data_IF_140632620008
#
_entry.id   IF_140632620008
#
_cell.length_a   1.000
_cell.length_b   1.000
_cell.length_c   1.000
_cell.angle_alpha   90.00
_cell.angle_beta   90.00
_cell.angle_gamma   90.00
#
_symmetry.space_group_name_H-M   'P 1'
#
loop_
_entity.id
_entity.type
_entity.pdbx_description
1 polymer ?
#
# COMPACT_ATOMS: atom_id res chain seq x y z
N UNK A 1 9.18 17.86 9.55
CA UNK A 1 9.87 16.61 9.86
C UNK A 1 9.10 16.08 10.38
N UNK A 2 7.99 14.66 9.85
CA UNK A 2 7.49 14.17 10.70
C UNK A 2 7.85 12.61 11.39
N UNK A 3 8.41 12.78 12.35
CA UNK A 3 9.00 11.45 12.95
C UNK A 3 8.54 10.58 12.68
N UNK A 4 9.22 9.01 12.25
CA UNK A 4 9.16 7.67 11.67
C UNK A 4 9.19 6.87 12.89
N UNK A 5 8.52 6.59 13.72
CA UNK A 5 8.09 5.84 14.67
C UNK A 5 8.25 4.41 13.82
N UNK A 6 9.75 3.99 14.35
CA UNK A 6 10.13 2.50 14.13
C UNK A 6 9.84 1.44 14.66
N UNK A 7 8.58 0.87 14.53
CA UNK A 7 8.01 -0.38 15.18
C UNK A 7 8.46 -1.41 14.63
N UNK A 8 8.98 -2.49 15.40
CA UNK A 8 9.37 -3.85 15.29
C UNK A 8 9.19 -4.41 13.92
N UNK A 9 9.72 -5.02 12.78
CA UNK A 9 9.44 -5.38 11.69
C UNK A 9 7.92 -6.08 11.82
N UNK A 10 7.26 -5.24 11.28
CA UNK A 10 5.77 -6.13 11.32
C UNK A 10 5.56 -6.94 10.11
N UNK A 11 5.00 -8.30 10.76
CA UNK A 11 4.81 -9.08 9.60
C UNK A 11 3.44 -8.84 9.61
N UNK A 12 3.08 -8.99 7.61
CA UNK A 12 1.53 -8.64 7.11
C UNK A 12 1.52 -10.21 6.33
N UNK A 13 -0.16 -10.55 7.41
CA UNK A 13 -0.68 -11.84 6.43
C UNK A 13 -0.97 -11.18 5.22
N UNK A 14 -0.54 -11.77 4.06
CA UNK A 14 -1.28 -11.83 2.92
C UNK A 14 -1.44 -12.96 1.95
N UNK A 15 -2.16 -13.27 0.50
CA UNK A 15 -2.98 -14.43 0.54
C UNK A 15 -1.81 -15.35 -0.24
N UNK A 16 -0.33 -14.55 -0.15
CA UNK A 16 0.72 -15.73 -0.59
C UNK A 16 1.65 -16.01 0.65
N UNK A 17 0.92 -15.86 1.91
CA UNK A 17 1.08 -16.40 3.44
C UNK A 17 2.29 -15.25 3.68
N UNK A 18 2.78 -14.84 4.84
CA UNK A 18 3.02 -14.32 5.67
C UNK A 18 4.70 -12.79 5.19
N UNK A 19 4.48 -11.96 4.93
CA UNK A 19 5.40 -11.01 4.28
C UNK A 19 6.07 -10.02 5.45
N UNK A 20 7.11 -9.54 5.10
CA UNK A 20 8.16 -8.90 5.88
C UNK A 20 7.67 -7.08 5.04
N UNK A 21 7.20 -6.34 6.24
CA UNK A 21 6.87 -5.27 6.25
C UNK A 21 8.43 -4.87 5.96
N UNK A 22 8.91 -3.74 4.82
CA UNK A 22 10.31 -3.29 4.80
C UNK A 22 10.09 -1.52 4.36
N UNK A 23 8.99 -0.93 3.69
CA UNK A 23 8.62 0.39 3.67
C UNK A 23 7.35 0.45 3.85
N UNK A 24 6.67 2.09 4.63
CA UNK A 24 4.98 2.39 4.68
C UNK A 24 5.33 3.62 4.24
N UNK A 25 4.42 4.02 3.63
CA UNK A 25 3.80 5.16 3.56
C UNK A 25 2.75 5.71 3.76
N UNK A 26 2.53 6.42 4.86
CA UNK A 26 1.28 7.09 5.71
C UNK A 26 0.90 8.31 5.05
N UNK A 27 -0.61 8.15 4.42
CA UNK A 27 -1.01 9.51 4.14
C UNK A 27 -2.20 10.02 4.80
N UNK A 28 -2.30 10.69 5.32
CA UNK A 28 -3.16 11.12 6.33
C UNK A 28 -4.40 11.82 5.43
N UNK A 29 -5.50 11.58 5.50
CA UNK A 29 -6.67 12.90 5.08
C UNK A 29 -7.57 12.62 6.29
N UNK A 30 -8.44 13.25 5.13
CA UNK A 30 -9.80 13.81 5.76
C UNK A 30 -11.19 14.02 5.40
N UNK A 31 -11.99 14.08 5.61
CA UNK A 31 -13.49 14.10 4.86
C UNK A 31 -14.00 14.41 5.91
N UNK A 32 -15.01 15.88 5.92
CA UNK A 32 -15.60 16.73 6.60
C UNK A 32 -14.68 16.50 8.25
N UNK A 33 -15.89 15.98 9.19
CA UNK A 33 -14.64 15.51 10.39
C UNK A 33 -14.15 14.17 10.63
N UNK A 34 -14.14 13.61 9.72
CA UNK A 34 -14.01 12.06 9.32
C UNK A 34 -12.53 12.21 9.23
N UNK A 35 -11.41 11.90 9.98
CA UNK A 35 -9.96 11.60 10.25
C UNK A 35 -9.74 10.18 9.69
N UNK A 36 -8.95 9.56 8.20
CA UNK A 36 -8.19 8.22 8.17
C UNK A 36 -7.05 8.80 7.88
N UNK A 37 -6.22 7.59 7.56
CA UNK A 37 -5.13 7.39 6.75
C UNK A 37 -5.03 6.11 5.63
N UNK A 38 -4.75 6.50 4.59
CA UNK A 38 -4.08 5.80 3.85
C UNK A 38 -2.64 4.88 3.84
N UNK A 39 -2.54 3.95 3.65
CA UNK A 39 -0.80 3.52 3.66
C UNK A 39 -0.66 2.30 2.75
N UNK A 40 0.09 2.95 1.94
CA UNK A 40 1.22 2.34 0.84
C UNK A 40 2.30 1.61 1.39
N UNK A 41 2.19 -0.01 1.51
CA UNK A 41 3.26 -0.32 2.29
C UNK A 41 3.88 -1.81 1.17
N UNK A 42 5.48 -1.74 0.99
CA UNK A 42 5.97 -2.34 0.31
C UNK A 42 6.19 -3.66 1.14
N UNK A 43 6.42 -4.77 1.07
CA UNK A 43 6.11 -6.25 1.76
C UNK A 43 7.10 -7.14 0.77
N UNK A 44 8.16 -7.56 1.54
CA UNK A 44 9.11 -8.87 1.11
C UNK A 44 8.23 -10.20 1.53
N UNK A 45 7.94 -11.34 0.93
CA UNK A 45 7.59 -12.97 1.08
C UNK A 45 9.14 -13.72 1.49
N UNK A 46 9.15 -14.48 2.36
CA UNK A 46 10.17 -15.00 2.65
C UNK A 46 10.85 -15.99 1.80
N UNK A 47 10.22 -15.73 0.50
CA UNK A 47 11.32 -16.36 -0.64
C UNK A 47 11.80 -14.77 -1.38
N UNK A 48 11.92 -13.78 -1.08
CA UNK A 48 12.10 -12.35 -1.39
C UNK A 48 11.53 -12.20 -2.31
N UNK A 49 9.84 -12.07 -2.60
CA UNK A 49 9.16 -11.29 -4.03
C UNK A 49 8.57 -10.27 -2.89
N UNK A 50 8.90 -9.19 -4.06
CA UNK A 50 8.60 -8.33 -3.35
C UNK A 50 6.64 -8.11 -3.98
N UNK A 51 6.29 -7.24 -2.60
CA UNK A 51 4.60 -6.85 -2.83
C UNK A 51 4.26 -5.22 -2.83
N UNK A 52 3.21 -4.81 -2.87
CA UNK A 52 2.89 -3.61 -2.73
C UNK A 52 1.16 -3.82 -2.13
N UNK A 53 1.51 -3.51 -0.70
CA UNK A 53 -0.04 -3.44 -0.41
C UNK A 53 -0.51 -1.84 0.17
N UNK A 54 -2.23 -1.83 -0.67
CA UNK A 54 -3.08 -0.36 -0.16
C UNK A 54 -3.94 -0.62 1.02
N UNK A 55 -4.03 0.01 2.03
CA UNK A 55 -5.23 -0.13 3.05
C UNK A 55 -5.05 1.17 3.19
N UNK A 56 -6.13 1.12 3.82
CA UNK A 56 -6.69 2.50 4.62
C UNK A 56 -7.58 1.79 6.00
N UNK A 57 -7.02 3.27 6.80
CA UNK A 57 -7.35 2.88 8.20
C UNK A 57 -8.22 3.85 8.80
N UNK A 58 -9.45 3.91 9.47
CA UNK A 58 -9.57 5.25 10.45
C UNK A 58 -9.44 4.63 12.00
N UNK A 59 -8.91 5.96 12.41
CA UNK A 59 -8.66 5.73 14.00
C UNK A 59 -7.12 4.67 13.95
N UNK A 60 -6.54 4.58 13.17
CA UNK A 60 -5.28 3.67 13.25
C UNK A 60 -5.54 2.34 12.79
N UNK A 61 -6.24 1.60 12.66
CA UNK A 61 -6.27 0.54 12.58
C UNK A 61 -7.26 0.07 11.55
N UNK A 62 -6.49 -0.90 10.58
CA UNK A 62 -7.01 -1.00 9.10
C UNK A 62 -8.18 -1.98 8.71
N UNK A 63 -9.00 -0.93 8.17
CA UNK A 63 -10.30 -1.65 7.91
C UNK A 63 -10.03 -2.31 6.74
N UNK A 64 -10.88 -3.72 6.35
CA UNK A 64 -10.85 -5.27 5.96
C UNK A 64 -10.52 -4.60 4.18
N UNK A 65 -9.69 -6.18 3.88
CA UNK A 65 -9.81 -5.53 2.39
C UNK A 65 -8.57 -5.15 1.90
N UNK A 66 -7.58 -5.25 2.71
CA UNK A 66 -6.14 -4.72 2.14
C UNK A 66 -5.94 -5.38 0.40
N UNK A 67 -5.87 -3.88 -0.39
CA UNK A 67 -5.37 -4.69 -1.84
C UNK A 67 -3.84 -4.85 -2.21
N UNK A 68 -3.43 -6.11 -2.05
CA UNK A 68 -2.14 -6.36 -2.55
C UNK A 68 -1.97 -6.99 -3.89
N UNK A 69 -0.89 -6.59 -4.50
CA UNK A 69 -0.44 -6.42 -5.72
C UNK A 69 0.85 -6.65 -5.63
N UNK A 70 1.17 -8.08 -6.62
CA UNK A 70 2.66 -8.71 -6.66
C UNK A 70 3.19 -7.46 -8.09
N UNK A 71 4.33 -7.34 -7.99
CA UNK A 71 5.73 -6.96 -8.79
C UNK A 71 5.06 -7.08 -10.93
N UNK A 72 4.86 -8.51 -10.90
CA UNK A 72 4.10 -8.46 -12.15
C UNK A 72 2.19 -7.62 -12.51
N UNK A 73 1.30 -8.04 -11.11
CA UNK A 73 0.44 -6.73 -11.09
C UNK A 73 0.57 -5.47 -11.27
N UNK A 74 1.88 -5.09 -10.87
CA UNK A 74 2.27 -3.79 -11.03
C UNK A 74 2.92 -3.21 -12.41
N UNK A 75 3.43 -3.81 -12.93
CA UNK A 75 3.83 -4.28 -14.86
C UNK A 75 2.62 -4.26 -15.82
N UNK A 76 1.31 -4.85 -15.07
CA UNK A 76 0.30 -4.93 -15.72
C UNK A 76 -0.51 -3.70 -16.16
N UNK A 77 -0.48 -3.29 -14.42
CA UNK A 77 -1.06 -1.89 -14.39
C UNK A 77 -0.36 -0.80 -15.23
N UNK A 78 1.03 -0.48 -15.12
CA UNK A 78 1.36 0.62 -15.83
C UNK A 78 1.02 0.08 -17.10
N UNK A 79 1.01 -1.28 -18.09
CA UNK A 79 0.68 -1.02 -19.19
C UNK A 79 -0.88 -0.73 -19.64
N UNK A 80 -1.69 -1.07 -18.36
CA UNK A 80 -3.24 -0.63 -18.60
C UNK A 80 -3.54 0.79 -18.23
N UNK A 81 -2.60 1.54 -17.46
CA UNK A 81 -2.68 2.98 -17.42
C UNK A 81 -2.33 3.96 -18.64
N UNK A 82 -1.75 3.46 -19.46
CA UNK A 82 -1.09 4.31 -20.87
C UNK A 82 -2.83 3.61 -22.07
N UNK A 83 -3.76 2.85 -20.99
CA UNK A 83 -4.80 3.03 -21.94
C UNK A 83 -5.88 3.51 -21.42
N UNK A 84 -5.60 4.57 -20.44
CA UNK A 84 -6.44 5.30 -19.31
C UNK A 84 -5.95 6.81 -19.11
N UNK A 85 -6.33 7.64 -20.21
CA UNK A 85 -5.42 8.72 -20.46
C UNK A 85 -5.65 9.28 -18.81
N UNK A 86 -6.91 9.85 -18.36
CA UNK A 86 -7.34 10.68 -17.12
C UNK A 86 -6.95 9.75 -15.95
N UNK A 87 -6.73 8.36 -16.05
CA UNK A 87 -6.12 8.24 -14.96
C UNK A 87 -4.21 8.15 -14.99
N UNK A 88 -3.49 8.06 -15.99
CA UNK A 88 -2.48 8.01 -16.08
C UNK A 88 -2.16 9.87 -15.72
N UNK A 89 -2.92 10.08 -16.11
CA UNK A 89 -2.95 11.97 -16.32
C UNK A 89 -2.52 12.40 -14.64
N UNK A 90 -3.49 11.38 -13.68
CA UNK A 90 -4.26 12.00 -12.67
C UNK A 90 -3.00 11.58 -11.65
N UNK A 91 -2.59 9.74 -11.73
CA UNK A 91 -1.61 9.19 -11.21
C UNK A 91 -0.19 9.76 -11.40
N UNK A 92 0.29 9.97 -12.56
CA UNK A 92 2.12 10.47 -13.16
C UNK A 92 2.54 9.91 -12.51
N UNK A 93 2.05 7.95 -12.99
CA UNK A 93 3.04 6.68 -12.56
C UNK A 93 3.43 6.15 -14.09
#
# INVERSE_FOLDING_TARGET
>A
MSAQTKSAPATASTPWGPARLLEELRLPQQAGEKRFSSFIQLLETKKGERLVRFAYATDGTARRGPVTLRARDLERLRVLLSKHPGLQETLRL
#
